data_IF_419853453023
#
_entry.id   IF_419853453023
#
_cell.length_a   1.000
_cell.length_b   1.000
_cell.length_c   1.000
_cell.angle_alpha   90.00
_cell.angle_beta   90.00
_cell.angle_gamma   90.00
#
_symmetry.space_group_name_H-M   'P 1'
#
loop_
_entity.id
_entity.type
_entity.pdbx_description
1 polymer ?
#
# COMPACT_ATOMS: atom_id res chain seq x y z
N UNK A 1 2.94 -5.14 5.67
CA UNK A 1 3.56 -3.91 5.92
C UNK A 1 3.46 -3.67 6.98
N UNK A 2 4.36 -2.69 7.76
CA UNK A 2 4.43 -1.87 9.01
C UNK A 2 5.06 -0.75 8.80
N UNK A 3 4.26 0.90 9.14
CA UNK A 3 4.56 2.08 9.07
C UNK A 3 4.39 2.75 10.38
N UNK A 4 5.70 3.48 11.22
CA UNK A 4 5.60 3.30 12.50
C UNK A 4 6.07 5.29 12.17
N UNK A 5 5.12 6.10 13.05
CA UNK A 5 5.24 7.50 13.23
C UNK A 5 6.72 8.10 13.53
N UNK A 6 7.70 8.94 13.01
CA UNK A 6 8.55 9.40 13.18
C UNK A 6 8.71 9.83 14.87
N UNK A 7 9.69 9.92 15.70
CA UNK A 7 9.81 10.33 16.72
C UNK A 7 9.63 11.98 16.98
N UNK A 8 10.11 12.65 15.77
CA UNK A 8 9.91 13.83 15.74
C UNK A 8 7.85 14.74 15.64
N UNK A 9 7.11 13.60 15.65
CA UNK A 9 6.17 14.11 15.35
C UNK A 9 4.97 12.74 16.22
N UNK A 10 5.90 11.77 16.48
CA UNK A 10 5.05 10.61 17.52
C UNK A 10 4.55 11.32 18.48
N UNK A 11 4.32 12.14 19.39
CA UNK A 11 3.42 12.55 20.56
C UNK A 11 2.14 13.01 19.90
N UNK A 12 2.03 13.53 18.34
CA UNK A 12 1.00 14.32 18.05
C UNK A 12 0.01 12.81 17.23
N UNK A 13 0.77 11.90 16.94
CA UNK A 13 0.12 10.84 15.79
C UNK A 13 -1.01 9.81 17.12
N UNK A 14 -2.24 9.68 16.64
CA UNK A 14 -3.18 8.92 17.94
C UNK A 14 -2.02 7.49 17.22
N UNK A 15 -2.16 6.75 16.45
CA UNK A 15 -1.30 5.71 16.55
C UNK A 15 -0.09 5.68 16.12
N UNK A 16 0.92 5.06 17.02
CA UNK A 16 2.32 5.55 16.94
C UNK A 16 3.26 4.28 16.08
N UNK A 17 2.09 3.17 15.55
CA UNK A 17 2.60 2.87 14.60
C UNK A 17 0.98 1.82 14.03
N UNK A 18 1.28 1.29 12.87
CA UNK A 18 0.00 0.56 12.00
C UNK A 18 0.38 -0.22 11.09
N UNK A 19 0.17 -1.62 10.80
CA UNK A 19 0.23 -2.79 10.15
C UNK A 19 -0.96 -2.62 8.95
N UNK A 20 -0.73 -2.77 8.00
CA UNK A 20 -1.37 -3.30 6.45
C UNK A 20 -0.87 -4.22 5.69
N UNK A 21 -1.58 -4.32 5.06
CA UNK A 21 -1.53 -5.49 3.62
C UNK A 21 -1.00 -4.76 2.65
N UNK A 22 0.01 -5.33 1.53
CA UNK A 22 0.40 -4.87 0.65
C UNK A 22 -0.73 -4.63 -0.58
N UNK A 23 -0.91 -3.80 -1.50
CA UNK A 23 -1.34 -4.08 -2.32
C UNK A 23 -0.67 -5.16 -3.07
N UNK A 24 -2.41 -5.67 -3.87
CA UNK A 24 -1.52 -7.37 -4.77
C UNK A 24 -0.48 -7.23 -6.02
N UNK A 25 -0.05 -6.95 -6.44
CA UNK A 25 0.76 -6.78 -7.98
C UNK A 25 0.74 -8.12 -8.82
N UNK A 26 0.18 -8.10 -9.40
CA UNK A 26 -0.43 -9.17 -10.73
C UNK A 26 0.25 -8.90 -12.00
N UNK A 27 1.12 -9.97 -12.53
CA UNK A 27 1.88 -9.85 -13.51
C UNK A 27 1.06 -9.64 -15.02
N UNK A 28 1.20 -8.64 -15.50
CA UNK A 28 0.78 -8.48 -17.15
C UNK A 28 1.17 -8.88 -18.64
N UNK A 29 1.99 -9.69 -18.10
CA UNK A 29 3.01 -10.54 -19.32
C UNK A 29 3.38 -9.09 -20.49
N UNK A 30 3.03 -8.33 -19.69
CA UNK A 30 4.00 -7.39 -21.25
C UNK A 30 5.24 -6.77 -20.93
N UNK A 31 6.10 -5.98 -21.97
CA UNK A 31 7.49 -6.21 -21.92
C UNK A 31 7.54 -4.49 -21.09
N UNK A 32 6.66 -3.32 -21.22
CA UNK A 32 7.07 -2.64 -20.92
C UNK A 32 6.40 -2.10 -19.43
N UNK A 33 4.89 -2.11 -19.48
CA UNK A 33 4.08 -2.73 -17.59
C UNK A 33 3.92 -4.14 -17.34
N UNK A 34 5.09 -4.32 -16.73
CA UNK A 34 5.47 -5.47 -16.24
C UNK A 34 4.49 -5.96 -15.29
N UNK A 35 3.75 -5.39 -14.14
CA UNK A 35 2.76 -6.02 -13.19
C UNK A 35 1.61 -4.63 -13.08
N UNK A 36 0.54 -5.11 -12.42
CA UNK A 36 -0.45 -3.74 -12.81
C UNK A 36 -1.23 -4.58 -10.89
N UNK A 37 -2.45 -3.87 -10.83
CA UNK A 37 -3.71 -4.43 -9.89
C UNK A 37 -4.62 -4.41 -10.13
N UNK A 38 -5.46 -5.07 -9.34
CA UNK A 38 -6.94 -5.63 -9.88
C UNK A 38 -7.92 -4.59 -8.85
N UNK A 39 -9.11 -3.65 -9.82
CA UNK A 39 -9.98 -3.12 -9.39
C UNK A 39 -10.83 -4.54 -8.74
N UNK A 40 -11.40 -4.21 -7.77
CA UNK A 40 -12.02 -5.29 -6.98
C UNK A 40 -13.74 -4.98 -7.24
N UNK A 41 -13.80 -4.03 -7.67
CA UNK A 41 -15.42 -3.50 -8.40
C UNK A 41 -15.60 -3.08 -9.43
N UNK A 42 -16.62 -2.55 -9.50
CA UNK A 42 -17.20 -2.06 -11.67
C UNK A 42 -16.32 -1.13 -11.19
N UNK A 43 -15.74 -0.47 -13.13
CA UNK A 43 -14.79 0.66 -12.71
C UNK A 43 -15.81 1.74 -13.34
N UNK A 44 -17.33 1.32 -14.44
CA UNK A 44 -18.10 1.73 -14.72
C UNK A 44 -18.78 2.93 -13.21
#
# INVERSE_FOLDING_TARGET
MELGAPASVASQCPLKSFRFYKTKEVPTGFYDIKTGHINIRTPW
#
